data_IF_630813763456
#
_entry.id   IF_630813763456
#
_cell.length_a   1.000
_cell.length_b   1.000
_cell.length_c   1.000
_cell.angle_alpha   90.00
_cell.angle_beta   90.00
_cell.angle_gamma   90.00
#
_symmetry.space_group_name_H-M   'P 1'
#
loop_
_entity.id
_entity.type
_entity.pdbx_description
1 polymer ?
#
# COMPACT_ATOMS: atom_id res chain seq x y z
N UNK A 1 -17.78 2.05 -13.72
CA UNK A 1 -17.46 0.86 -12.53
C UNK A 1 -16.66 2.22 -11.87
N UNK A 2 -16.79 1.97 -10.10
CA UNK A 2 -16.62 2.58 -8.96
C UNK A 2 -14.95 2.28 -8.77
N UNK A 3 -13.50 2.73 -8.72
CA UNK A 3 -12.75 2.41 -8.30
C UNK A 3 -12.62 2.36 -6.86
N UNK A 4 -11.61 1.10 -6.77
CA UNK A 4 -11.62 0.68 -5.28
C UNK A 4 -10.31 1.87 -4.76
N UNK A 5 -10.45 2.25 -3.52
CA UNK A 5 -9.50 3.86 -3.16
C UNK A 5 -8.45 2.67 -2.35
N UNK A 6 -7.05 2.86 -2.25
CA UNK A 6 -5.93 2.36 -2.10
C UNK A 6 -4.77 3.28 -1.56
N UNK A 7 -3.75 3.14 -0.81
CA UNK A 7 -2.83 4.00 -0.13
C UNK A 7 -1.70 2.63 -0.09
N UNK A 8 -0.63 3.10 -0.40
CA UNK A 8 0.86 2.19 0.08
C UNK A 8 1.47 3.49 1.27
N UNK A 9 2.03 2.06 2.31
CA UNK A 9 2.55 2.36 3.01
C UNK A 9 4.36 2.18 2.57
N UNK A 10 5.08 2.95 2.85
CA UNK A 10 6.19 2.94 2.31
C UNK A 10 6.76 3.64 1.34
N UNK A 11 7.75 4.08 0.91
CA UNK A 11 8.16 5.01 -0.06
C UNK A 11 9.53 4.20 -0.83
N UNK A 12 10.07 3.69 -0.65
CA UNK A 12 11.24 2.43 -1.24
C UNK A 12 11.18 2.33 -2.23
N UNK A 13 11.91 1.10 -2.83
CA UNK A 13 11.28 0.72 -4.05
C UNK A 13 10.70 -0.31 -4.68
N UNK A 14 9.88 -0.94 -3.32
CA UNK A 14 9.07 -1.95 -3.73
C UNK A 14 7.47 -0.70 -3.52
N UNK A 15 7.66 0.15 -2.81
CA UNK A 15 6.24 1.02 -3.07
C UNK A 15 6.19 1.97 -4.11
N UNK A 16 7.30 2.48 -4.68
CA UNK A 16 7.30 3.47 -5.74
C UNK A 16 7.48 2.07 -7.12
N UNK A 17 7.42 1.17 -7.00
CA UNK A 17 7.20 0.36 -8.34
C UNK A 17 5.48 -0.15 -8.25
N UNK A 18 5.16 -0.19 -6.67
CA UNK A 18 3.94 -0.71 -7.00
C UNK A 18 2.62 0.45 -7.26
N UNK A 19 3.24 1.93 -6.97
CA UNK A 19 2.49 2.99 -7.03
C UNK A 19 2.94 2.93 -8.94
N UNK A 20 3.27 2.89 -9.36
CA UNK A 20 3.65 2.94 -10.96
C UNK A 20 2.85 2.09 -11.08
N UNK A 21 2.57 0.27 -11.65
CA UNK A 21 2.09 -0.73 -11.55
C UNK A 21 0.61 -0.05 -11.80
N UNK A 22 0.26 0.59 -9.90
CA UNK A 22 -1.43 1.08 -9.93
C UNK A 22 -1.90 2.14 -10.76
N UNK A 23 -1.16 2.85 -11.08
CA UNK A 23 -1.53 4.48 -12.31
C UNK A 23 -1.66 3.77 -13.63
N UNK A 24 -0.65 2.74 -14.16
CA UNK A 24 -0.64 2.72 -15.11
C UNK A 24 -1.07 1.03 -15.62
N UNK A 25 -1.73 0.39 -14.63
CA UNK A 25 -2.14 -0.63 -15.51
C UNK A 25 -3.49 -1.20 -14.47
N UNK A 26 -3.91 -0.59 -13.86
CA UNK A 26 -5.28 -0.95 -12.84
C UNK A 26 -6.04 -0.35 -13.23
N UNK A 27 -7.09 -0.79 -13.96
CA UNK A 27 -8.18 -0.02 -13.74
C UNK A 27 -9.54 -0.28 -12.74
N UNK A 28 -8.77 -0.82 -11.38
CA UNK A 28 -10.33 -0.83 -10.49
C UNK A 28 -9.44 -0.35 -9.28
N UNK A 29 -8.49 -0.16 -9.19
CA UNK A 29 -7.87 0.77 -7.79
C UNK A 29 -7.48 1.90 -8.03
N UNK A 30 -8.02 2.80 -7.08
CA UNK A 30 -7.62 4.51 -7.61
C UNK A 30 -6.51 4.61 -6.03
N UNK A 31 -5.38 5.22 -6.47
CA UNK A 31 -4.21 5.22 -5.80
C UNK A 31 -4.59 6.92 -4.96
N UNK A 32 -4.95 6.79 -3.62
CA UNK A 32 -5.07 8.19 -2.67
C UNK A 32 -4.12 8.68 -2.08
N UNK A 33 -3.04 7.72 -1.84
CA UNK A 33 -1.59 8.43 -0.65
C UNK A 33 -0.74 8.11 -1.07
N UNK A 34 0.90 8.00 -0.79
CA UNK A 34 1.65 7.48 -0.54
C UNK A 34 2.39 7.86 0.86
N UNK A 35 2.53 6.59 1.73
CA UNK A 35 3.33 7.17 3.25
C UNK A 35 4.73 6.80 3.03
N UNK A 36 5.02 7.83 4.20
CA UNK A 36 6.65 7.15 3.80
C UNK A 36 6.67 8.18 5.55
N UNK A 37 8.44 8.02 5.80
CA UNK A 37 8.72 8.53 6.59
C UNK A 37 10.03 9.67 6.80
N UNK A 38 10.30 9.73 5.44
CA UNK A 38 11.41 10.67 4.84
C UNK A 38 11.26 11.89 4.07
N UNK A 39 10.99 12.92 4.19
CA UNK A 39 10.55 13.94 3.95
C UNK A 39 11.23 14.11 2.49
N UNK A 40 12.33 13.63 2.44
CA UNK A 40 13.29 13.81 1.45
C UNK A 40 12.96 11.90 0.06
N UNK A 41 12.67 11.25 0.46
CA UNK A 41 12.47 10.01 0.07
C UNK A 41 12.01 10.37 -1.70
N UNK A 42 12.69 9.89 -2.08
CA UNK A 42 12.84 10.00 -3.92
C UNK A 42 11.07 9.46 -4.41
N UNK A 43 10.79 8.24 -3.64
CA UNK A 43 9.26 7.64 -3.72
C UNK A 43 8.58 9.04 -3.64
N UNK A 44 8.62 9.49 -2.17
CA UNK A 44 7.33 10.48 -2.28
C UNK A 44 7.14 12.02 -3.02
N UNK A 45 8.93 12.32 -3.41
CA UNK A 45 8.91 12.77 -3.88
C UNK A 45 8.06 12.73 -5.68
N UNK A 46 8.63 11.26 -5.98
CA UNK A 46 7.81 11.10 -7.56
C UNK A 46 6.15 11.19 -7.70
N UNK A 47 5.49 10.45 -5.94
CA UNK A 47 4.16 10.70 -5.76
C UNK A 47 3.41 12.19 -5.97
N UNK A 48 4.50 13.03 -5.64
CA UNK A 48 3.55 13.95 -5.16
C UNK A 48 4.14 15.07 -6.84
N UNK A 49 5.00 14.67 -7.10
CA UNK A 49 5.05 15.23 -9.21
C UNK A 49 3.84 14.62 -9.56
N UNK A 50 2.97 13.12 -9.43
CA UNK A 50 2.09 13.07 -9.85
C UNK A 50 0.23 13.08 -9.39
N UNK A 51 0.61 14.26 -8.14
CA UNK A 51 -0.79 14.96 -7.79
C UNK A 51 -1.37 13.85 -6.82
N UNK A 52 -0.43 12.80 -6.11
CA UNK A 52 -1.24 12.36 -5.26
C UNK A 52 -0.73 12.19 -3.80
N UNK A 53 -1.63 12.71 -2.97
CA UNK A 53 -1.41 12.83 -1.80
C UNK A 53 -0.12 12.23 -1.06
N UNK A 54 0.73 12.88 -0.25
CA UNK A 54 1.88 12.28 0.56
C UNK A 54 1.75 12.27 1.93
N UNK A 55 2.67 11.57 2.53
CA UNK A 55 2.85 11.89 4.18
C UNK A 55 4.10 11.82 4.40
N UNK A 56 5.05 12.29 4.94
CA UNK A 56 5.99 12.21 5.55
C UNK A 56 6.09 11.67 6.77
N UNK A 57 4.86 11.23 7.56
CA UNK A 57 5.57 11.41 8.95
C UNK A 57 4.72 10.12 9.26
N UNK A 58 4.98 8.97 8.59
CA UNK A 58 4.22 7.42 8.83
C UNK A 58 2.77 7.55 8.24
N UNK A 59 2.06 5.95 9.05
CA UNK A 59 0.82 5.94 8.67
C UNK A 59 0.22 7.00 10.02
N UNK A 60 0.70 7.90 11.22
CA UNK A 60 -0.08 8.71 12.08
C UNK A 60 -0.23 10.07 11.36
N UNK A 61 1.15 10.36 10.48
CA UNK A 61 0.67 11.48 9.56
C UNK A 61 -0.67 11.11 8.48
N UNK A 62 -0.87 10.30 8.45
CA UNK A 62 -1.88 9.93 6.81
C UNK A 62 -3.08 9.93 7.86
N UNK A 63 -3.09 9.15 8.77
CA UNK A 63 -4.83 9.20 9.49
C UNK A 63 -5.41 10.24 9.75
N UNK A 64 -4.42 11.55 9.95
CA UNK A 64 -5.30 12.56 10.18
C UNK A 64 -5.79 12.94 9.05
N UNK A 65 -5.69 12.88 8.07
CA UNK A 65 -5.93 13.67 6.34
C UNK A 65 -7.35 12.70 6.03
N UNK A 66 -7.93 13.58 4.97
CA UNK A 66 -9.24 13.01 4.38
C UNK A 66 -8.76 11.95 3.62
N UNK A 67 -7.64 11.82 2.97
CA UNK A 67 -7.54 10.78 2.07
C UNK A 67 -7.61 9.47 2.96
N UNK A 68 -7.26 9.52 4.56
CA UNK A 68 -7.34 8.37 4.93
C UNK A 68 -8.46 7.73 5.01
N UNK A 69 -9.78 8.97 5.70
CA UNK A 69 -11.10 8.10 5.42
C UNK A 69 -11.51 7.69 4.01
N UNK A 70 -11.15 8.12 3.14
CA UNK A 70 -11.77 7.39 1.85
C UNK A 70 -10.67 6.31 1.45
N UNK A 71 -9.81 6.15 2.08
CA UNK A 71 -8.74 4.56 1.84
C UNK A 71 -9.33 3.31 2.37
N UNK A 72 -9.81 2.27 1.63
CA UNK A 72 -9.53 1.29 1.56
C UNK A 72 -9.00 -0.14 1.91
N UNK A 73 -8.04 0.46 1.47
CA UNK A 73 -6.82 -0.44 1.05
C UNK A 73 -5.54 -0.42 1.26
N UNK A 74 -4.87 -0.70 1.91
CA UNK A 74 -3.25 -0.20 2.31
C UNK A 74 -2.32 -0.93 2.03
N UNK A 75 -1.86 -1.18 0.89
CA UNK A 75 -0.47 -1.81 0.88
C UNK A 75 0.51 -1.66 1.46
N UNK A 76 1.02 -2.66 2.16
CA UNK A 76 2.49 -1.93 3.20
C UNK A 76 3.51 -3.19 2.57
N UNK A 77 4.66 -1.86 2.50
CA UNK A 77 5.96 -2.39 1.49
C UNK A 77 7.04 -1.91 2.41
N UNK A 78 6.87 -1.82 3.75
CA UNK A 78 7.75 -1.62 4.83
C UNK A 78 8.74 -2.74 5.62
N UNK A 79 8.90 -2.53 6.57
CA UNK A 79 9.80 -3.77 7.12
C UNK A 79 8.56 -4.59 8.15
N UNK A 80 8.74 -5.86 8.47
CA UNK A 80 7.66 -6.83 9.47
C UNK A 80 7.82 -6.09 10.64
N UNK A 81 9.25 -5.66 11.14
CA UNK A 81 8.14 -5.17 12.14
C UNK A 81 7.62 -3.65 12.49
N UNK A 82 7.81 -2.52 11.51
CA UNK A 82 6.51 -1.75 11.12
C UNK A 82 5.13 -2.51 10.73
N UNK A 83 5.02 -3.15 9.96
CA UNK A 83 3.78 -3.62 9.30
C UNK A 83 3.15 -4.09 10.57
N UNK A 84 3.44 -4.86 11.64
CA UNK A 84 2.78 -5.11 13.25
C UNK A 84 1.97 -4.16 13.63
N UNK A 85 2.40 -2.54 13.56
CA UNK A 85 1.78 -1.96 14.01
C UNK A 85 1.09 -1.20 13.46
N UNK A 86 1.29 -1.01 11.71
CA UNK A 86 0.39 -0.28 10.60
C UNK A 86 -0.72 -1.41 10.69
N UNK A 87 -0.60 -2.93 11.32
CA UNK A 87 -2.03 -3.56 10.80
C UNK A 87 -2.96 -3.44 11.84
N UNK A 88 -2.48 -3.24 13.10
CA UNK A 88 -3.03 -2.64 14.12
C UNK A 88 -4.22 -1.52 14.02
N UNK A 89 -3.56 -0.77 13.73
CA UNK A 89 -4.06 0.72 13.23
C UNK A 89 -4.78 0.69 11.93
N UNK A 90 -4.82 0.35 10.87
CA UNK A 90 -5.35 0.19 9.99
C UNK A 90 -6.54 -0.50 9.96
N UNK A 91 -6.53 -2.33 10.44
CA UNK A 91 -7.52 -2.83 11.02
C UNK A 91 -8.41 -1.99 11.82
N UNK A 92 -7.91 -1.58 13.11
CA UNK A 92 -9.08 -1.43 14.01
C UNK A 92 -10.30 -0.25 13.27
N UNK A 93 -9.52 0.14 12.25
CA UNK A 93 -10.62 1.00 11.81
C UNK A 93 -11.44 0.79 10.45
N UNK A 94 -11.54 -1.22 10.19
CA UNK A 94 -11.93 -1.55 9.87
C UNK A 94 -11.62 -1.59 7.93
N UNK A 95 -10.47 -1.04 8.02
CA UNK A 95 -9.78 -0.82 6.50
C UNK A 95 -9.09 -2.77 6.06
N UNK A 96 -8.82 -2.63 5.33
CA UNK A 96 -7.93 -3.77 4.85
C UNK A 96 -6.13 -3.63 4.65
N UNK A 97 -5.97 -4.45 4.68
CA UNK A 97 -4.35 -4.45 4.83
C UNK A 97 -3.82 -5.16 4.06
N UNK A 98 -2.84 -4.98 2.82
CA UNK A 98 -2.08 -6.03 2.13
C UNK A 98 -0.65 -6.26 2.46
N UNK A 99 0.06 -7.25 2.87
CA UNK A 99 1.24 -7.07 3.50
C UNK A 99 2.50 -7.44 2.65
N UNK A 100 3.20 -6.52 1.89
CA UNK A 100 4.24 -7.09 0.97
C UNK A 100 5.28 -6.48 1.30
N UNK A 101 5.56 -7.10 2.91
CA UNK A 101 6.57 -6.77 3.53
C UNK A 101 7.57 -7.94 3.26
N UNK A 102 9.20 -7.89 3.48
CA UNK A 102 10.14 -9.33 3.09
C UNK A 102 9.39 -10.27 3.53
N UNK A 103 8.68 -10.36 5.20
CA UNK A 103 8.52 -11.30 5.97
C UNK A 103 7.22 -11.97 5.29
N UNK A 104 6.40 -11.48 4.59
CA UNK A 104 5.13 -12.24 3.87
C UNK A 104 5.48 -12.61 2.71
N UNK A 105 6.60 -11.61 1.97
CA UNK A 105 6.80 -11.64 0.28
C UNK A 105 7.44 -12.94 0.29
N UNK A 106 8.57 -13.30 0.77
CA UNK A 106 8.85 -14.62 0.72
C UNK A 106 10.00 -14.33 -1.09
N UNK A 107 10.04 -15.38 -1.44
CA UNK A 107 11.22 -15.52 -2.55
C UNK A 107 10.03 -15.66 -3.90
N UNK A 108 8.82 -16.08 -3.47
CA UNK A 108 7.71 -16.47 -4.62
C UNK A 108 6.75 -15.41 -4.48
N UNK A 109 6.80 -14.54 -3.37
CA UNK A 109 5.78 -13.68 -3.49
C UNK A 109 6.13 -11.97 -4.55
N UNK A 110 5.37 -11.88 -4.99
CA UNK A 110 5.63 -10.28 -5.72
C UNK A 110 4.90 -9.51 -5.60
N UNK A 111 5.26 -8.61 -6.17
CA UNK A 111 4.30 -6.83 -6.11
C UNK A 111 3.38 -6.68 -7.16
N UNK A 112 3.78 -7.76 -8.06
CA UNK A 112 2.91 -7.88 -8.98
C UNK A 112 1.70 -8.87 -9.12
N UNK A 113 1.12 -8.80 -7.92
CA UNK A 113 -0.29 -9.95 -7.44
C UNK A 113 -0.86 -9.05 -8.37
N UNK A 114 -1.93 -10.42 -8.90
CA UNK A 114 -3.08 -10.07 -9.77
C UNK A 114 -4.19 -9.10 -9.15
N UNK A 115 -4.29 -7.81 -8.77
CA UNK A 115 -4.86 -6.73 -8.42
C UNK A 115 -6.62 -6.88 -8.95
N UNK A 116 -6.73 -7.13 -9.90
CA UNK A 116 -8.02 -7.79 -10.50
C UNK A 116 -8.77 -8.81 -9.74
N UNK A 117 -7.86 -9.59 -9.06
CA UNK A 117 -8.48 -10.56 -8.23
C UNK A 117 -9.42 -10.30 -7.03
N UNK A 118 -10.51 -11.06 -6.80
CA UNK A 118 -11.29 -10.51 -5.39
C UNK A 118 -9.86 -10.60 -4.01
N UNK A 119 -10.49 -9.42 -3.60
CA UNK A 119 -9.77 -9.04 -2.36
C UNK A 119 -9.76 -10.37 -1.39
N UNK A 120 -10.66 -11.59 -1.49
CA UNK A 120 -10.50 -12.70 -0.53
C UNK A 120 -9.64 -13.61 -0.73
N UNK A 121 -8.65 -13.07 -2.31
CA UNK A 121 -7.65 -13.88 -2.62
C UNK A 121 -6.04 -13.68 -1.93
N UNK A 122 -6.12 -12.50 -1.21
CA UNK A 122 -5.37 -12.27 -0.80
C UNK A 122 -5.02 -12.73 0.68
N UNK A 123 -6.20 -13.72 1.17
CA UNK A 123 -5.90 -14.43 2.07
C UNK A 123 -4.83 -15.57 2.45
N UNK A 124 -5.02 -16.12 1.26
CA UNK A 124 -4.06 -17.41 0.59
C UNK A 124 -3.25 -17.39 0.57
N UNK A 125 -2.51 -15.98 0.18
CA UNK A 125 -1.35 -15.64 -0.33
C UNK A 125 0.02 -16.21 0.42
N UNK A 126 -0.33 -15.98 1.79
CA UNK A 126 0.96 -16.55 2.64
C UNK A 126 1.42 -17.64 2.99
N UNK A 127 0.35 -18.59 2.36
CA UNK A 127 0.80 -20.01 2.39
C UNK A 127 0.48 -20.88 0.63
N UNK A 128 -0.19 -20.18 0.09
CA UNK A 128 -0.63 -20.70 -0.84
C UNK A 128 0.45 -19.88 -1.79
N UNK A 129 0.61 -19.47 -1.98
CA UNK A 129 1.77 -18.94 -2.60
C UNK A 129 1.92 -18.61 -3.80
N UNK A 130 1.91 -18.61 -3.60
CA UNK A 130 2.10 -18.56 -3.85
C UNK A 130 1.82 -18.53 -4.64
N UNK A 131 1.61 -18.57 -5.12
CA UNK A 131 1.55 -18.20 -5.29
C UNK A 131 1.39 -18.90 -6.11
#
# INVERSE_FOLDING_TARGET
MDKVNCAIIGSGNIGTDLMYKIINTSSLLNLTGVIGIDPDSDGLAKAKSLGIQVSSKGIEGFTSMQEYQDTEIFFDATSASAHKHHHETITADNKQMIDLTPAAIGPYCVPVVNLSEPVSYTHLRAHETSL
#
